data_IF_577918366842
#
_entry.id   IF_577918366842
#
_cell.length_a   1.000
_cell.length_b   1.000
_cell.length_c   1.000
_cell.angle_alpha   90.00
_cell.angle_beta   90.00
_cell.angle_gamma   90.00
#
_symmetry.space_group_name_H-M   'P 1'
#
loop_
_entity.id
_entity.type
_entity.pdbx_description
1 polymer ?
#
# COMPACT_ATOMS: atom_id res chain seq x y z
N UNK A 1 -5.03 8.80 -20.50
CA UNK A 1 -5.32 10.29 -19.99
C UNK A 1 -5.20 10.13 -18.25
N UNK A 2 -4.42 11.10 -17.81
CA UNK A 2 -4.24 11.00 -16.20
C UNK A 2 -5.19 11.66 -15.51
N UNK A 3 -6.40 11.27 -15.36
CA UNK A 3 -7.98 11.67 -14.45
C UNK A 3 -7.31 11.57 -12.90
N UNK A 4 -6.65 11.42 -12.42
CA UNK A 4 -6.66 11.64 -11.76
C UNK A 4 -4.77 12.28 -10.73
N UNK A 5 -4.41 12.86 -12.14
CA UNK A 5 -3.09 13.78 -12.07
C UNK A 5 -3.29 14.70 -10.64
N UNK A 6 -2.18 14.46 -9.49
CA UNK A 6 -2.53 15.60 -8.32
C UNK A 6 -2.59 15.07 -7.27
N UNK A 7 -3.60 13.53 -7.42
CA UNK A 7 -4.30 13.14 -6.25
C UNK A 7 -3.11 12.03 -5.70
N UNK A 8 -2.82 12.18 -4.67
CA UNK A 8 -1.94 11.28 -3.48
C UNK A 8 -2.76 10.24 -3.06
N UNK A 9 -2.43 8.68 -2.97
CA UNK A 9 -3.20 7.97 -2.67
C UNK A 9 -2.09 6.76 -1.55
N UNK A 10 -1.78 6.77 -0.08
CA UNK A 10 -1.88 6.40 1.02
C UNK A 10 -2.38 4.76 0.90
N UNK A 11 -1.83 3.61 0.39
CA UNK A 11 -2.10 2.03 0.32
C UNK A 11 -1.71 1.74 1.38
N UNK A 12 -2.41 1.24 2.40
CA UNK A 12 -1.83 0.39 3.64
C UNK A 12 -2.56 -1.05 3.45
N UNK A 13 -2.69 -1.60 2.23
CA UNK A 13 -4.01 -2.72 2.10
C UNK A 13 -3.25 -3.35 1.76
N UNK A 14 -3.48 -4.81 1.96
CA UNK A 14 -2.22 -6.14 1.67
C UNK A 14 -3.76 -6.76 0.52
N UNK A 15 -2.99 -8.17 -0.19
CA UNK A 15 -3.12 -9.01 -1.17
C UNK A 15 -4.41 -8.32 -2.49
N UNK A 16 -5.60 -8.08 -2.17
CA UNK A 16 -6.51 -8.62 -3.95
C UNK A 16 -7.35 -7.20 -3.36
N UNK A 17 -7.99 -7.31 -2.24
CA UNK A 17 -9.22 -6.23 -2.52
C UNK A 17 -8.86 -4.50 -3.05
N UNK A 18 -7.96 -3.94 -1.59
CA UNK A 18 -7.49 -2.55 -1.72
C UNK A 18 -6.65 -2.58 -2.52
N UNK A 19 -5.60 -3.44 -3.29
CA UNK A 19 -4.05 -3.36 -3.63
C UNK A 19 -4.87 -3.73 -5.22
N UNK A 20 -5.88 -4.00 -5.77
CA UNK A 20 -6.67 -3.63 -6.96
C UNK A 20 -7.41 -2.43 -6.79
N UNK A 21 -7.91 -1.79 -5.76
CA UNK A 21 -8.63 -0.41 -5.82
C UNK A 21 -7.19 0.34 -6.25
N UNK A 22 -6.41 0.63 -5.38
CA UNK A 22 -4.66 1.03 -5.51
C UNK A 22 -4.05 1.35 -7.12
N UNK A 23 -4.29 -0.15 -7.58
CA UNK A 23 -4.38 0.21 -8.71
C UNK A 23 -4.78 0.34 -10.22
N UNK A 24 -6.23 0.67 -9.84
CA UNK A 24 -7.03 1.58 -10.52
C UNK A 24 -6.44 2.79 -10.47
N UNK A 25 -6.33 3.40 -9.29
CA UNK A 25 -6.45 4.48 -9.14
C UNK A 25 -4.97 4.85 -9.56
N UNK A 26 -3.83 3.97 -9.17
CA UNK A 26 -2.74 4.55 -10.16
C UNK A 26 -2.86 4.67 -11.41
N UNK A 27 -3.10 3.45 -12.24
CA UNK A 27 -3.66 4.00 -13.35
C UNK A 27 -4.58 4.80 -14.54
N UNK A 28 -5.00 5.44 -13.64
CA UNK A 28 -5.60 6.82 -13.75
C UNK A 28 -5.17 8.00 -13.27
N UNK A 29 -3.75 7.67 -13.43
CA UNK A 29 -2.63 8.90 -13.21
C UNK A 29 -2.68 9.05 -11.55
N UNK A 30 -3.32 8.73 -10.40
CA UNK A 30 -2.84 8.71 -9.06
C UNK A 30 -1.53 8.40 -8.43
N UNK A 31 -0.69 9.52 -7.61
CA UNK A 31 0.51 8.73 -7.44
C UNK A 31 -0.13 7.87 -6.03
N UNK A 32 0.05 6.57 -6.74
CA UNK A 32 -0.24 5.52 -5.10
C UNK A 32 1.31 5.47 -4.41
N UNK A 33 1.37 5.35 -2.89
CA UNK A 33 2.37 5.05 -2.12
C UNK A 33 1.89 4.00 -1.59
N UNK A 34 2.93 2.60 -1.47
CA UNK A 34 1.85 1.64 -1.16
C UNK A 34 3.01 1.25 0.70
N UNK A 35 2.29 1.05 1.35
CA UNK A 35 2.89 1.18 2.55
C UNK A 35 2.46 -0.61 3.25
N UNK A 36 3.94 -0.96 3.08
CA UNK A 36 4.16 -2.34 3.62
C UNK A 36 4.43 -2.49 4.71
N UNK A 37 4.05 -3.58 5.35
CA UNK A 37 4.82 -3.97 7.00
C UNK A 37 6.36 -4.20 6.87
N UNK A 38 6.74 -4.36 7.76
CA UNK A 38 8.24 -5.01 8.26
C UNK A 38 7.79 -6.15 9.09
N UNK A 39 8.61 -7.14 8.96
CA UNK A 39 9.06 -7.87 8.13
C UNK A 39 8.49 -8.41 7.08
N UNK A 40 9.04 -8.88 5.77
CA UNK A 40 8.36 -9.38 4.47
C UNK A 40 7.63 -9.13 3.62
N UNK A 41 6.66 -7.41 4.15
CA UNK A 41 5.85 -7.29 2.81
C UNK A 41 4.70 -7.65 2.80
N UNK A 42 3.87 -7.17 1.91
CA UNK A 42 2.69 -7.88 1.20
C UNK A 42 2.77 -9.14 1.61
N UNK A 43 1.60 -9.85 1.65
CA UNK A 43 1.37 -11.55 1.44
C UNK A 43 1.76 -12.02 0.14
N UNK A 44 1.31 -11.55 -0.83
CA UNK A 44 1.52 -11.71 -2.13
C UNK A 44 2.85 -12.20 -3.02
N UNK A 45 3.69 -11.37 -2.25
CA UNK A 45 4.73 -11.27 -2.20
C UNK A 45 5.41 -12.71 -1.84
N UNK A 46 4.82 -13.75 -1.35
CA UNK A 46 5.14 -15.09 -1.14
C UNK A 46 4.31 -16.17 -1.76
N UNK A 47 3.32 -15.53 -2.81
CA UNK A 47 2.62 -16.22 -3.99
C UNK A 47 3.45 -16.98 -4.88
N UNK A 48 4.36 -17.96 -5.04
CA UNK A 48 5.35 -18.62 -5.38
C UNK A 48 4.75 -20.12 -5.66
N UNK A 49 5.07 -20.59 -7.11
CA UNK A 49 4.55 -19.76 -8.28
C UNK A 49 3.58 -18.96 -8.51
N UNK A 50 3.62 -18.61 -9.65
CA UNK A 50 4.24 -18.19 -10.73
C UNK A 50 5.39 -16.85 -9.96
N UNK A 51 6.43 -17.03 -10.62
CA UNK A 51 6.91 -15.72 -10.24
C UNK A 51 8.24 -15.25 -11.58
N UNK A 52 8.67 -14.33 -11.52
CA UNK A 52 9.43 -13.54 -12.40
C UNK A 52 10.63 -12.87 -11.64
N UNK A 53 12.16 -13.66 -12.14
CA UNK A 53 12.96 -13.50 -12.18
C UNK A 53 13.30 -13.86 -10.42
N UNK A 54 12.18 -14.28 -9.73
CA UNK A 54 12.13 -14.95 -8.11
C UNK A 54 11.37 -13.76 -7.43
N UNK A 55 10.30 -12.92 -8.44
CA UNK A 55 9.33 -12.09 -7.44
C UNK A 55 8.06 -12.35 -7.88
N UNK A 56 7.67 -12.42 -6.94
CA UNK A 56 5.78 -12.96 -7.02
C UNK A 56 5.33 -12.19 -8.42
N UNK A 57 4.87 -13.06 -8.83
CA UNK A 57 3.81 -12.34 -10.74
C UNK A 57 2.35 -11.55 -10.09
N UNK A 58 1.96 -12.60 -9.21
CA UNK A 58 0.96 -11.84 -8.36
C UNK A 58 1.37 -10.63 -7.54
N UNK A 59 2.17 -10.49 -6.92
CA UNK A 59 2.39 -9.29 -6.45
C UNK A 59 3.01 -8.03 -7.58
N UNK A 60 3.65 -8.52 -8.61
CA UNK A 60 4.00 -7.72 -10.12
C UNK A 60 2.91 -6.95 -10.06
N UNK A 61 1.69 -7.83 -10.87
CA UNK A 61 0.42 -7.89 -11.50
C UNK A 61 -0.81 -6.72 -10.35
N UNK A 62 -0.36 -6.98 -9.12
CA UNK A 62 -1.87 -5.89 -8.41
C UNK A 62 -0.58 -4.92 -7.87
N UNK A 63 0.36 -4.33 -8.01
CA UNK A 63 1.23 -3.57 -7.86
C UNK A 63 2.47 -2.41 -8.92
N UNK A 64 1.30 -2.76 -9.92
CA UNK A 64 2.54 -1.84 -10.95
C UNK A 64 2.12 -0.51 -10.96
N UNK A 65 3.10 0.49 -11.52
CA UNK A 65 2.75 1.96 -11.46
C UNK A 65 2.49 2.41 -9.93
N UNK A 66 2.73 1.73 -8.84
CA UNK A 66 3.03 2.03 -7.75
C UNK A 66 4.35 2.26 -7.32
N UNK A 67 4.83 3.82 -5.86
CA UNK A 67 5.57 3.30 -5.07
C UNK A 67 5.71 2.46 -4.14
N UNK A 68 6.39 2.28 -3.00
CA UNK A 68 6.52 1.19 -2.24
C UNK A 68 7.31 2.22 -1.30
N UNK A 69 6.89 2.15 0.00
CA UNK A 69 7.81 2.54 1.06
C UNK A 69 7.70 1.61 2.24
N UNK A 70 8.65 0.61 3.04
CA UNK A 70 8.33 -0.43 4.22
C UNK A 70 8.36 0.66 5.12
N UNK A 71 7.12 0.09 6.00
CA UNK A 71 7.27 0.91 7.66
C UNK A 71 6.91 -0.32 9.07
N UNK A 72 7.58 -0.14 9.60
CA UNK A 72 6.69 -1.02 10.98
C UNK A 72 6.21 0.18 12.01
N UNK A 73 4.33 0.10 11.67
CA UNK A 73 3.60 0.55 12.27
C UNK A 73 3.33 -0.08 13.39
N UNK A 74 4.33 -0.92 14.00
CA UNK A 74 4.27 -1.36 15.25
C UNK A 74 5.17 -0.52 16.31
N UNK A 75 6.38 0.27 15.38
CA UNK A 75 7.17 1.13 16.30
C UNK A 75 6.91 2.65 16.16
N UNK A 76 7.11 3.46 16.96
CA UNK A 76 6.01 4.38 17.30
C UNK A 76 6.82 5.25 16.41
N UNK A 77 8.24 5.35 16.00
CA UNK A 77 8.53 6.23 14.79
C UNK A 77 8.03 5.57 13.40
N UNK A 78 7.77 4.62 12.91
CA UNK A 78 7.03 3.98 11.79
C UNK A 78 5.79 4.71 12.09
N UNK A 79 4.92 5.27 13.26
CA UNK A 79 3.82 5.42 13.15
C UNK A 79 4.18 7.14 12.99
N UNK A 80 4.80 7.54 13.72
CA UNK A 80 5.26 9.28 13.48
C UNK A 80 5.20 9.54 11.50
N UNK A 81 6.14 8.62 11.12
CA UNK A 81 6.46 8.94 9.40
C UNK A 81 4.79 8.38 8.98
N UNK A 82 4.47 7.56 9.01
CA UNK A 82 3.17 7.37 8.47
C UNK A 82 1.83 8.67 8.29
N UNK A 83 2.12 9.02 10.20
CA UNK A 83 0.92 10.03 10.24
C UNK A 83 1.25 11.63 9.52
N UNK A 84 2.79 11.92 9.34
CA UNK A 84 3.30 12.66 8.55
C UNK A 84 3.24 12.69 7.32
N UNK A 85 2.74 11.58 6.53
CA UNK A 85 2.36 11.19 5.28
C UNK A 85 0.74 11.55 4.72
N UNK A 86 0.21 10.97 5.89
CA UNK A 86 -0.89 11.20 5.60
C UNK A 86 -1.80 12.66 5.54
N UNK A 87 -0.83 13.80 5.94
CA UNK A 87 -0.80 15.30 6.07
C UNK A 87 -0.98 15.97 4.50
N UNK A 88 -0.15 14.93 3.85
CA UNK A 88 0.36 15.32 3.13
C UNK A 88 -0.05 14.20 1.39
N UNK A 89 -1.46 13.72 1.86
CA UNK A 89 -1.78 12.95 1.22
C UNK A 89 -3.66 12.92 0.68
N UNK A 90 -4.68 12.99 -0.43
CA UNK A 90 -5.51 13.06 -0.19
C UNK A 90 -6.36 11.57 0.47
N UNK A 91 -5.93 10.77 -0.16
CA UNK A 91 -6.64 9.53 0.62
C UNK A 91 -5.69 8.50 0.58
N UNK A 92 -6.52 7.71 1.98
CA UNK A 92 -6.06 6.74 2.47
C UNK A 92 -6.84 5.01 2.35
N UNK A 93 -6.10 4.04 1.70
CA UNK A 93 -6.73 3.55 1.34
C UNK A 93 -6.02 1.85 2.44
N UNK A 94 -7.39 1.14 2.89
CA UNK A 94 -6.77 0.32 4.39
C UNK A 94 -7.99 -1.26 3.72
N UNK A 95 -7.81 -2.41 4.40
CA UNK A 95 -8.73 -3.62 4.06
C UNK A 95 -8.38 -4.30 5.01
N UNK A 96 -7.88 -3.53 6.17
CA UNK A 96 -7.64 -4.40 7.39
C UNK A 96 -9.52 -5.11 8.31
N UNK A 97 -8.83 -5.89 9.01
CA UNK A 97 -10.06 -6.06 10.24
C UNK A 97 -10.01 -4.53 10.37
N UNK A 98 -11.33 -4.47 11.37
CA UNK A 98 -12.34 -3.50 12.19
C UNK A 98 -11.80 -3.43 13.31
N UNK A 99 -11.13 -2.05 13.58
CA UNK A 99 -10.51 -2.19 14.51
C UNK A 99 -8.87 -2.00 14.47
N UNK A 100 -8.32 -2.88 13.49
CA UNK A 100 -6.71 -2.66 13.60
C UNK A 100 -5.81 -1.36 13.67
N UNK A 101 -6.87 -0.31 13.17
CA UNK A 101 -6.06 0.59 12.36
C UNK A 101 -6.24 1.19 14.01
N UNK A 102 -7.15 1.24 15.18
CA UNK A 102 -7.31 1.86 15.78
C UNK A 102 -5.98 0.96 17.26
N UNK A 103 -5.54 -0.27 16.88
CA UNK A 103 -5.00 -1.01 17.64
C UNK A 103 -3.55 0.16 17.42
N UNK A 104 -3.46 0.17 16.45
CA UNK A 104 -2.40 0.66 15.76
C UNK A 104 -1.97 2.45 16.45
N UNK A 105 -2.52 2.83 16.95
CA UNK A 105 -3.02 4.20 16.96
C UNK A 105 -3.13 5.24 15.97
N UNK A 106 -3.87 4.66 14.75
CA UNK A 106 -3.64 5.60 13.82
C UNK A 106 -5.57 5.93 13.37
N UNK A 107 -6.26 5.39 14.36
CA UNK A 107 -7.72 5.16 13.66
C UNK A 107 -8.31 6.38 14.62
#
# INVERSE_FOLDING_TARGET
MASLKGIRVLEMAQIMAGPTCGLLLADLGAEVIKIEKTPGGDDTRNFLPPDVNGVSAAYLMMNRNKKGIALNLKDKKGIEIFKTMIKNSDVVLENFRKGTLEKLGIG
#
